data_IF_556530078476
#
_entry.id   IF_556530078476
#
_cell.length_a   1.000
_cell.length_b   1.000
_cell.length_c   1.000
_cell.angle_alpha   90.00
_cell.angle_beta   90.00
_cell.angle_gamma   90.00
#
_symmetry.space_group_name_H-M   'P 1'
#
loop_
_entity.id
_entity.type
_entity.pdbx_description
1 polymer ?
#
# COMPACT_ATOMS: atom_id res chain seq x y z
N UNK A 1 6.46 16.88 -18.39
CA UNK A 1 5.23 15.40 -17.93
C UNK A 1 6.03 14.20 -17.37
N UNK A 2 5.47 13.84 -16.45
CA UNK A 2 6.41 12.15 -16.18
C UNK A 2 5.45 11.04 -17.02
N UNK A 3 5.95 10.16 -17.31
CA UNK A 3 5.38 9.38 -18.04
C UNK A 3 4.59 8.12 -16.78
N UNK A 4 3.36 8.21 -17.21
CA UNK A 4 2.09 7.58 -16.98
C UNK A 4 2.69 6.21 -16.70
N UNK A 5 2.08 5.10 -16.33
CA UNK A 5 2.26 3.62 -16.49
C UNK A 5 1.07 2.85 -15.79
N UNK A 6 0.53 1.70 -16.49
CA UNK A 6 -0.45 0.91 -16.78
C UNK A 6 0.44 0.21 -15.56
N UNK A 7 -0.96 -0.02 -14.22
CA UNK A 7 -0.24 -1.09 -13.47
C UNK A 7 -1.37 -2.18 -13.80
N UNK A 8 -0.18 -3.59 -13.94
CA UNK A 8 -0.55 -4.81 -13.94
C UNK A 8 -1.31 -5.40 -13.04
N UNK A 9 -2.08 -5.96 -13.35
CA UNK A 9 -3.12 -7.28 -12.15
C UNK A 9 -2.45 -7.90 -11.03
N UNK A 10 -0.76 -7.94 -11.51
CA UNK A 10 -0.10 -8.69 -10.71
C UNK A 10 0.42 -7.68 -9.22
N UNK A 11 -0.01 -6.54 -9.72
CA UNK A 11 0.66 -5.43 -9.03
C UNK A 11 -0.38 -5.13 -7.82
N UNK A 12 -2.26 -5.52 -8.29
CA UNK A 12 -3.00 -5.13 -7.45
C UNK A 12 -3.58 -6.60 -6.60
N UNK A 13 -3.21 -7.11 -6.85
CA UNK A 13 -2.78 -9.05 -6.15
C UNK A 13 -2.06 -8.86 -5.23
N UNK A 14 -0.63 -8.17 -5.52
CA UNK A 14 0.59 -8.13 -4.45
C UNK A 14 -0.42 -7.10 -3.25
N UNK A 15 -0.52 -6.00 -3.55
CA UNK A 15 -1.30 -5.10 -2.73
C UNK A 15 -2.43 -5.34 -2.05
N UNK A 16 -3.45 -6.47 -2.55
CA UNK A 16 -4.45 -7.03 -1.54
C UNK A 16 -3.69 -7.59 -0.78
N UNK A 17 -2.91 -8.70 -1.17
CA UNK A 17 -2.26 -9.67 -0.54
C UNK A 17 -1.75 -8.66 0.95
N UNK A 18 -0.71 -7.62 0.51
CA UNK A 18 0.12 -6.71 1.67
C UNK A 18 -1.56 -6.30 2.39
N UNK A 19 -2.57 -5.39 2.27
CA UNK A 19 -3.78 -4.99 3.05
C UNK A 19 -3.93 -5.83 4.29
N UNK A 20 -4.47 -7.24 3.60
CA UNK A 20 -4.85 -8.30 4.38
C UNK A 20 -3.47 -8.58 5.36
N UNK A 21 -2.34 -9.08 4.91
CA UNK A 21 -0.97 -9.05 6.23
C UNK A 21 -1.32 -7.77 7.27
N UNK A 22 -1.60 -6.60 6.74
CA UNK A 22 -1.35 -5.53 7.20
C UNK A 22 -2.92 -5.80 8.89
N UNK A 23 -3.72 -5.96 8.24
CA UNK A 23 -5.16 -6.28 8.92
C UNK A 23 -4.65 -7.31 9.93
N UNK A 24 -3.88 -8.76 9.59
CA UNK A 24 -3.43 -9.41 10.81
C UNK A 24 -2.57 -9.33 11.36
N UNK A 25 -1.47 -8.81 10.93
CA UNK A 25 -0.91 -7.97 11.99
C UNK A 25 -1.19 -7.00 13.09
N UNK A 26 -2.40 -5.62 12.45
CA UNK A 26 -3.20 -4.71 13.25
C UNK A 26 -4.24 -5.65 13.83
N UNK A 27 -5.01 -6.67 13.67
CA UNK A 27 -5.59 -7.65 14.51
C UNK A 27 -4.94 -8.33 15.78
N UNK A 28 -4.04 -8.71 15.83
CA UNK A 28 -3.09 -9.33 16.64
C UNK A 28 -2.56 -8.65 17.61
N UNK A 29 -2.23 -7.28 17.71
CA UNK A 29 -2.11 -6.19 18.28
C UNK A 29 -3.12 -5.71 19.46
N UNK A 30 -4.03 -4.97 18.48
CA UNK A 30 -5.15 -4.61 18.65
C UNK A 30 -6.80 -5.24 19.38
N UNK A 31 -6.79 -6.39 18.86
CA UNK A 31 -7.96 -7.26 18.34
C UNK A 31 -8.94 -6.66 17.77
N UNK A 32 -8.93 -5.81 17.01
CA UNK A 32 -10.03 -5.01 16.38
C UNK A 32 -9.68 -5.00 14.52
N UNK A 33 -10.72 -4.55 14.24
CA UNK A 33 -10.45 -4.80 12.36
C UNK A 33 -10.22 -3.65 11.99
N UNK A 34 -9.25 -4.02 11.28
CA UNK A 34 -8.36 -3.07 10.06
C UNK A 34 -8.87 -2.49 9.11
N UNK A 35 -9.09 -1.14 9.42
CA UNK A 35 -9.96 -0.29 7.72
C UNK A 35 -8.92 -0.44 6.86
N UNK A 36 -9.53 -1.10 5.55
CA UNK A 36 -8.31 -1.00 4.73
C UNK A 36 -8.36 0.19 3.43
N UNK A 37 -7.01 0.72 3.33
CA UNK A 37 -6.99 2.10 2.84
C UNK A 37 -7.55 1.60 1.19
N UNK A 38 -7.11 0.57 0.70
CA UNK A 38 -7.79 0.61 -0.72
C UNK A 38 -8.75 0.32 -1.34
N UNK A 39 -9.93 0.18 0.27
CA UNK A 39 -11.39 -0.42 -0.23
C UNK A 39 -11.94 1.31 -0.24
N UNK A 40 -11.50 2.74 -0.14
CA UNK A 40 -11.94 3.89 -0.26
C UNK A 40 -12.35 4.04 1.09
N UNK A 41 -11.70 3.73 2.40
CA UNK A 41 -12.34 4.17 3.64
C UNK A 41 -11.82 5.39 4.04
N UNK A 42 -10.81 6.20 3.77
CA UNK A 42 -10.32 7.35 3.87
C UNK A 42 -8.99 6.64 4.72
N UNK A 43 -8.84 5.35 5.31
CA UNK A 43 -7.89 4.86 6.28
C UNK A 43 -6.82 5.00 5.58
N UNK A 44 -5.49 4.90 6.19
CA UNK A 44 -4.31 4.66 5.99
C UNK A 44 -3.10 3.96 6.65
N UNK A 45 -1.90 3.59 5.99
CA UNK A 45 -0.64 2.92 6.93
C UNK A 45 0.67 3.75 6.42
N UNK A 46 1.57 3.68 7.50
CA UNK A 46 2.32 4.02 7.22
C UNK A 46 3.28 3.18 8.22
N UNK A 47 4.02 2.53 7.37
CA UNK A 47 5.27 1.56 8.41
C UNK A 47 6.51 2.46 7.76
N UNK A 48 6.80 2.97 6.99
CA UNK A 48 7.94 4.05 7.68
C UNK A 48 8.53 3.25 6.00
N UNK A 49 8.52 1.86 6.01
CA UNK A 49 9.16 1.15 4.51
C UNK A 49 8.21 1.53 3.14
N UNK A 50 7.14 1.54 3.25
CA UNK A 50 5.97 1.91 2.28
C UNK A 50 4.28 2.39 3.46
N UNK A 51 4.05 3.49 2.32
CA UNK A 51 2.62 3.88 2.36
C UNK A 51 1.23 3.38 1.81
N UNK A 52 0.52 3.67 2.35
CA UNK A 52 -0.72 2.80 1.64
C UNK A 52 -2.06 4.06 2.22
N UNK A 53 -2.53 4.69 1.30
CA UNK A 53 -3.40 5.85 1.56
C UNK A 53 -4.78 5.32 0.76
N UNK A 54 -5.97 5.67 1.09
CA UNK A 54 -7.42 6.04 0.63
C UNK A 54 -6.91 6.88 -0.60
N UNK A 55 -8.01 6.86 -1.42
CA UNK A 55 -8.32 7.62 -2.14
C UNK A 55 -8.91 9.17 -1.59
N UNK A 56 -8.01 10.43 -1.69
CA UNK A 56 -8.51 11.72 -1.40
C UNK A 56 -9.59 12.82 -2.28
N UNK A 57 -10.33 13.01 -1.61
CA UNK A 57 -11.52 13.86 -2.63
C UNK A 57 -10.94 15.03 -2.39
N UNK A 58 -9.84 15.50 -1.82
CA UNK A 58 -9.00 16.89 -2.00
C UNK A 58 -8.86 17.39 -3.49
N UNK A 59 -8.54 18.54 -3.61
CA UNK A 59 -8.50 19.32 -4.94
C UNK A 59 -7.35 18.58 -5.68
N UNK A 60 -6.90 18.10 -6.91
CA UNK A 60 -6.20 17.32 -7.50
C UNK A 60 -4.29 17.73 -7.34
N UNK A 61 -3.78 19.47 -6.97
CA UNK A 61 -2.66 19.37 -6.95
C UNK A 61 -2.32 19.19 -5.32
N UNK A 62 -3.05 18.23 -4.76
CA UNK A 62 -2.86 17.75 -3.72
C UNK A 62 -2.81 16.27 -3.05
N UNK A 63 -2.61 15.77 -3.99
CA UNK A 63 -2.82 14.35 -4.38
C UNK A 63 -1.38 13.30 -4.13
N UNK A 64 -1.20 12.88 -3.10
CA UNK A 64 -0.27 11.90 -2.63
C UNK A 64 -0.67 10.94 -3.08
N UNK A 65 0.40 9.82 -3.76
CA UNK A 65 -0.08 8.75 -4.02
C UNK A 65 -0.61 7.60 -2.85
N UNK A 66 -1.47 7.23 -3.45
CA UNK A 66 -2.30 6.14 -2.83
C UNK A 66 -1.15 5.01 -2.29
N UNK A 67 -0.21 4.54 -2.95
CA UNK A 67 0.71 3.79 -2.77
C UNK A 67 1.74 3.94 -2.94
N UNK A 68 3.16 3.80 -1.62
CA UNK A 68 4.37 4.58 -2.03
C UNK A 68 5.14 3.47 -1.42
N UNK A 69 6.35 3.22 -1.86
CA UNK A 69 7.73 2.19 -1.44
C UNK A 69 8.74 2.28 -2.57
N UNK A 70 9.67 3.21 -1.92
CA UNK A 70 10.92 3.54 -2.15
C UNK A 70 10.43 4.89 -3.53
N UNK A 71 11.39 4.63 -4.97
CA UNK A 71 10.69 5.68 -6.10
C UNK A 71 9.58 4.96 -6.82
N UNK A 72 8.35 4.05 -6.34
CA UNK A 72 7.48 3.48 -6.88
C UNK A 72 6.47 4.57 -6.48
N UNK A 73 5.22 5.10 -6.88
CA UNK A 73 4.50 5.80 -6.74
C UNK A 73 3.50 5.16 -7.14
N UNK A 74 1.75 4.79 -6.94
CA UNK A 74 0.97 4.47 -7.32
C UNK A 74 -0.39 5.36 -7.08
N UNK A 75 -1.35 6.11 -7.73
CA UNK A 75 -2.73 6.04 -8.00
C UNK A 75 -3.32 5.33 -8.31
N UNK A 76 -5.12 5.70 -7.64
CA UNK A 76 -6.04 5.24 -8.33
C UNK A 76 -7.08 6.24 -8.08
N UNK A 77 -8.05 5.73 -8.63
CA UNK A 77 -9.52 6.53 -8.18
C UNK A 77 -10.26 5.54 -7.53
N UNK A 78 -10.71 6.22 -6.28
CA UNK A 78 -11.46 5.90 -5.28
C UNK A 78 -10.89 4.55 -4.73
N UNK A 79 -10.91 2.95 -5.38
CA UNK A 79 -10.37 2.19 -5.05
C UNK A 79 -9.23 1.59 -5.71
N UNK A 80 -8.22 0.44 -5.67
CA UNK A 80 -7.53 -0.53 -6.19
C UNK A 80 -8.22 -1.10 -7.50
N UNK A 81 -7.44 -0.40 -8.43
CA UNK A 81 -8.19 -1.92 -9.74
C UNK A 81 -8.94 -0.28 -10.37
N UNK A 82 -9.23 1.03 -9.92
CA UNK A 82 -9.91 1.45 -10.72
C UNK A 82 -9.20 2.72 -11.22
N UNK A 83 -9.11 2.83 -12.40
CA UNK A 83 -8.09 3.90 -12.98
C UNK A 83 -6.62 4.02 -12.50
N UNK A 84 -6.25 2.89 -12.41
CA UNK A 84 -4.82 2.84 -11.49
C UNK A 84 -3.75 2.99 -12.28
N UNK A 85 -2.58 4.23 -12.11
CA UNK A 85 -1.38 4.27 -12.48
C UNK A 85 -0.46 4.68 -12.12
N UNK A 86 1.03 3.82 -12.50
CA UNK A 86 1.88 4.15 -11.71
C UNK A 86 2.82 5.09 -12.19
N UNK A 87 3.94 5.95 -11.38
CA UNK A 87 4.89 7.06 -12.02
C UNK A 87 6.34 5.93 -13.15
N UNK A 88 6.17 4.32 -12.86
CA UNK A 88 7.18 3.74 -13.83
C UNK A 88 6.38 2.92 -14.14
N UNK A 89 7.24 1.86 -14.91
CA UNK A 89 6.38 0.35 -15.46
C UNK A 89 6.77 -0.62 -13.91
N UNK A 90 6.33 -1.39 -13.33
CA UNK A 90 5.98 -2.10 -12.88
C UNK A 90 6.22 -3.81 -13.27
N UNK A 91 7.52 -3.82 -13.19
CA UNK A 91 7.75 -5.71 -13.91
C UNK A 91 7.48 -6.68 -12.86
N UNK A 92 7.29 -7.78 -12.92
CA UNK A 92 7.12 -8.54 -12.48
C UNK A 92 8.40 -8.78 -10.85
N UNK A 93 9.47 -8.62 -11.33
CA UNK A 93 10.80 -8.63 -10.29
C UNK A 93 10.64 -7.48 -9.51
N UNK A 94 10.30 -5.97 -10.32
CA UNK A 94 10.06 -5.09 -9.10
C UNK A 94 8.80 -4.81 -8.00
N UNK A 95 7.45 -6.01 -8.71
CA UNK A 95 6.23 -6.45 -7.79
C UNK A 95 6.71 -7.14 -6.60
N UNK A 96 7.64 -8.24 -7.22
CA UNK A 96 8.27 -9.55 -6.18
C UNK A 96 9.13 -8.63 -4.85
N UNK A 97 9.86 -7.75 -5.83
CA UNK A 97 10.72 -6.94 -4.97
C UNK A 97 10.16 -6.26 -3.92
N UNK A 98 8.84 -5.33 -4.42
CA UNK A 98 8.66 -4.64 -3.54
C UNK A 98 7.78 -5.35 -2.31
N UNK A 99 6.98 -6.16 -2.95
CA UNK A 99 6.53 -7.26 -2.00
C UNK A 99 6.96 -8.13 -0.57
N UNK A 100 8.02 -8.69 -1.11
CA UNK A 100 8.89 -8.86 -0.33
C UNK A 100 9.54 -7.98 0.92
N UNK A 101 9.83 -6.47 0.66
CA UNK A 101 10.16 -6.04 1.28
C UNK A 101 9.10 -5.02 2.49
N UNK A 102 8.02 -4.97 1.62
CA UNK A 102 6.70 -4.46 2.94
C UNK A 102 6.55 -5.61 3.40
N UNK A 103 6.15 -7.00 2.90
CA UNK A 103 5.88 -7.98 4.41
C UNK A 103 7.30 -8.09 5.33
N UNK A 104 8.11 -8.33 5.09
CA UNK A 104 9.32 -8.42 6.01
C UNK A 104 9.34 -6.63 7.00
N UNK A 105 8.64 -5.93 6.32
CA UNK A 105 8.58 -4.94 7.50
C UNK A 105 7.21 -4.88 8.23
N UNK A 106 6.40 -5.31 7.81
CA UNK A 106 5.19 -5.24 8.59
C UNK A 106 5.54 -6.56 10.02
N UNK A 107 6.27 -7.97 9.65
CA UNK A 107 6.62 -8.70 10.21
C UNK A 107 7.45 -8.33 11.40
N UNK A 108 8.20 -7.31 10.97
CA UNK A 108 9.16 -6.60 11.91
C UNK A 108 8.29 -5.77 13.39
N UNK A 109 7.45 -5.08 12.57
CA UNK A 109 6.75 -3.85 13.33
C UNK A 109 6.15 -4.79 14.03
N UNK A 110 5.94 -6.35 14.15
CA UNK A 110 4.56 -7.23 15.40
C UNK A 110 5.37 -7.42 16.16
N UNK A 111 7.43 -7.99 15.37
CA UNK A 111 8.07 -8.09 16.71
C UNK A 111 8.64 -7.37 17.19
N UNK A 112 9.16 -6.00 17.12
CA UNK A 112 9.19 -4.72 17.87
C UNK A 112 8.44 -4.63 18.80
N UNK A 113 7.10 -4.57 18.64
CA UNK A 113 6.00 -4.14 19.29
C UNK A 113 5.88 -5.15 20.48
N UNK A 114 6.10 -6.76 20.07
CA UNK A 114 6.24 -7.90 21.58
C UNK A 114 7.51 -7.55 22.03
N UNK A 115 8.68 -6.97 21.90
CA UNK A 115 9.77 -6.98 22.36
C UNK A 115 10.05 -5.55 23.54
N UNK A 116 8.97 -4.64 23.49
CA UNK A 116 8.32 -3.19 24.08
C UNK A 116 7.39 -3.92 25.24
N UNK A 117 6.79 -5.21 25.75
CA UNK A 117 5.63 -4.61 26.13
C UNK A 117 6.65 -6.27 27.58
#
# INVERSE_FOLDING_TARGET
MSKNYDVPELFCAALEYLDHAIGISYWNQHQEEFESPIGNTGASYDGGTFKLRAFDWSEPDEYEPNFEWRDVKVWWYKYLGRGTYANKELTPEIVNEMLNDCLNNISKESKDELEEE
#
